data_IF_284920035597
#
_entry.id   IF_284920035597
#
_cell.length_a   1.000
_cell.length_b   1.000
_cell.length_c   1.000
_cell.angle_alpha   90.00
_cell.angle_beta   90.00
_cell.angle_gamma   90.00
#
_symmetry.space_group_name_H-M   'P 1'
#
loop_
_entity.id
_entity.type
_entity.pdbx_description
1 polymer ?
#
# COMPACT_ATOMS: atom_id res chain seq x y z
N UNK A 1 54.46 44.16 77.18
CA UNK A 1 52.95 43.00 76.36
C UNK A 1 53.21 42.35 75.62
N UNK A 2 53.85 41.06 76.26
CA UNK A 2 53.76 40.33 75.32
C UNK A 2 52.39 39.76 74.90
N UNK A 3 52.00 38.68 73.97
CA UNK A 3 50.79 38.39 73.93
C UNK A 3 50.61 36.63 74.81
N UNK A 4 49.77 36.59 75.28
CA UNK A 4 49.79 34.86 75.82
C UNK A 4 49.79 33.93 75.56
N UNK A 5 51.18 32.71 75.70
CA UNK A 5 51.19 31.87 75.38
C UNK A 5 50.48 30.89 74.97
N UNK A 6 49.45 30.90 75.58
CA UNK A 6 47.84 30.29 75.58
C UNK A 6 47.69 30.73 73.58
N UNK A 7 47.67 31.99 73.01
CA UNK A 7 47.12 31.85 71.73
C UNK A 7 47.88 31.78 70.46
N UNK A 8 49.26 31.35 70.65
CA UNK A 8 50.67 31.40 69.46
C UNK A 8 49.92 29.61 69.38
N UNK A 9 50.35 28.91 70.68
CA UNK A 9 49.33 27.69 70.59
C UNK A 9 48.50 27.26 69.57
N UNK A 10 47.33 27.98 70.28
CA UNK A 10 45.95 27.69 69.49
C UNK A 10 46.06 27.84 67.99
N UNK A 11 46.72 29.22 67.44
CA UNK A 11 47.27 29.52 65.90
C UNK A 11 47.86 28.21 65.44
N UNK A 12 49.22 28.03 66.18
CA UNK A 12 49.72 26.48 65.32
C UNK A 12 49.12 25.18 65.20
N UNK A 13 48.18 25.06 66.11
CA UNK A 13 47.41 24.14 66.28
C UNK A 13 46.20 23.97 65.21
N UNK A 14 45.26 25.25 64.78
CA UNK A 14 44.43 25.55 63.54
C UNK A 14 45.48 25.30 62.50
N UNK A 15 46.64 26.07 61.77
CA UNK A 15 47.45 26.09 60.94
C UNK A 15 47.60 24.52 60.22
N UNK A 16 47.83 23.39 61.40
CA UNK A 16 47.93 22.01 61.28
C UNK A 16 46.90 21.21 61.00
N UNK A 17 45.92 21.92 61.49
CA UNK A 17 44.15 21.60 61.41
C UNK A 17 44.00 21.79 59.65
N UNK A 18 44.58 23.13 59.04
CA UNK A 18 44.17 23.63 57.79
C UNK A 18 45.10 22.49 56.78
N UNK A 19 46.61 22.22 57.36
CA UNK A 19 47.24 21.58 56.07
C UNK A 19 46.76 20.25 55.91
N UNK A 20 46.38 19.35 57.22
CA UNK A 20 45.89 18.52 57.52
C UNK A 20 44.28 18.10 56.44
N UNK A 21 44.01 19.04 56.58
CA UNK A 21 41.91 19.54 55.72
C UNK A 21 42.68 19.79 53.77
N UNK A 22 43.88 20.19 53.87
CA UNK A 22 44.53 20.71 52.57
C UNK A 22 44.72 19.17 52.17
N UNK A 23 46.00 18.75 52.56
CA UNK A 23 46.49 17.74 51.89
C UNK A 23 45.13 16.19 51.72
N UNK A 24 43.86 16.33 52.85
CA UNK A 24 43.15 15.20 52.51
C UNK A 24 42.55 16.21 50.94
N UNK A 25 41.66 16.98 51.22
CA UNK A 25 41.19 17.57 49.76
C UNK A 25 42.44 17.13 48.45
N UNK A 26 43.21 17.89 48.72
CA UNK A 26 44.88 17.49 47.43
C UNK A 26 44.47 15.75 47.07
N UNK A 27 44.20 14.97 48.32
CA UNK A 27 44.18 13.52 47.58
C UNK A 27 42.87 13.01 47.24
N UNK A 28 41.63 13.74 47.81
CA UNK A 28 40.42 13.49 47.13
C UNK A 28 40.43 14.20 45.71
N UNK A 29 41.37 14.95 45.51
CA UNK A 29 41.20 15.26 44.07
C UNK A 29 42.43 14.92 42.97
N UNK A 30 43.39 14.23 43.53
CA UNK A 30 44.10 13.16 43.06
C UNK A 30 43.69 11.90 42.36
N UNK A 31 42.90 11.20 43.35
CA UNK A 31 42.07 10.22 43.19
C UNK A 31 41.43 10.11 42.02
N UNK A 32 40.23 11.18 41.70
CA UNK A 32 39.51 11.17 39.83
C UNK A 32 40.17 11.81 39.32
N UNK A 33 41.25 12.17 39.23
CA UNK A 33 42.12 12.60 38.19
C UNK A 33 42.94 11.60 37.44
N UNK A 34 43.48 10.79 38.62
CA UNK A 34 44.19 9.26 37.86
C UNK A 34 43.25 9.03 37.18
N UNK A 35 41.84 8.48 37.86
CA UNK A 35 40.81 7.49 36.94
C UNK A 35 40.03 8.10 35.70
N UNK A 36 39.94 9.70 35.80
CA UNK A 36 39.65 10.48 34.64
C UNK A 36 40.76 9.75 33.42
N UNK A 37 41.78 9.99 33.65
CA UNK A 37 43.40 10.04 32.85
C UNK A 37 43.38 8.35 32.08
N UNK A 38 42.95 7.16 33.29
CA UNK A 38 42.96 6.35 32.79
C UNK A 38 41.86 5.84 32.35
N UNK A 39 40.66 6.40 31.95
CA UNK A 39 39.36 6.41 31.10
C UNK A 39 39.93 6.65 29.99
N UNK A 40 40.37 7.98 29.52
CA UNK A 40 40.73 8.96 28.59
C UNK A 40 41.44 8.38 27.75
N UNK A 41 42.78 7.51 28.55
CA UNK A 41 43.30 6.71 27.86
C UNK A 41 42.67 4.88 27.11
N UNK A 42 41.74 5.10 27.89
CA UNK A 42 40.97 3.83 27.66
C UNK A 42 39.91 4.06 26.51
N UNK A 43 39.23 5.25 26.81
CA UNK A 43 38.63 5.81 25.55
C UNK A 43 39.37 5.84 24.10
N UNK A 44 40.42 6.34 24.07
CA UNK A 44 41.31 6.66 22.64
C UNK A 44 41.66 5.28 22.34
N UNK A 45 42.24 4.09 23.30
CA UNK A 45 42.21 3.12 22.74
C UNK A 45 41.11 2.34 22.02
N UNK A 46 40.39 2.46 22.41
CA UNK A 46 38.69 1.62 22.10
C UNK A 46 38.09 2.62 20.84
N UNK A 47 38.39 3.66 20.64
CA UNK A 47 38.30 4.66 19.55
C UNK A 47 39.18 4.19 18.31
N UNK A 48 40.49 4.09 19.12
CA UNK A 48 41.67 3.45 17.56
C UNK A 48 41.41 2.09 17.09
N UNK A 49 40.51 1.08 18.03
CA UNK A 49 40.70 -0.30 17.36
C UNK A 49 39.43 0.06 16.79
N UNK A 50 38.08 0.99 17.00
CA UNK A 50 37.08 1.12 16.33
C UNK A 50 37.44 1.35 15.11
N UNK A 51 37.98 2.31 14.93
CA UNK A 51 38.59 2.72 13.42
C UNK A 51 39.25 1.91 12.79
N UNK A 52 39.80 1.10 13.17
CA UNK A 52 40.66 -0.10 12.19
C UNK A 52 39.20 -1.31 11.75
N UNK A 53 37.94 -1.04 12.17
CA UNK A 53 37.10 -2.27 11.91
C UNK A 53 36.32 -1.30 10.63
N UNK A 54 36.75 -2.05 9.03
CA UNK A 54 36.20 -1.54 7.76
C UNK A 54 34.89 -2.13 8.12
N UNK A 55 33.88 -1.19 7.99
CA UNK A 55 32.45 -1.04 7.52
C UNK A 55 32.02 -1.91 6.22
N UNK A 56 31.89 -2.47 5.61
CA UNK A 56 32.15 -3.27 4.23
C UNK A 56 31.28 -2.23 3.02
N UNK A 57 30.27 -2.10 4.09
CA UNK A 57 28.79 -1.10 3.38
C UNK A 57 29.71 -0.04 3.31
N UNK A 58 30.26 0.96 4.17
CA UNK A 58 30.42 2.01 4.06
C UNK A 58 31.92 2.56 2.86
N UNK A 59 32.43 1.45 2.61
CA UNK A 59 33.19 1.32 1.48
C UNK A 59 32.91 1.10 -0.35
N UNK A 60 31.17 1.26 -0.13
CA UNK A 60 30.69 0.69 -1.20
C UNK A 60 30.86 2.81 -1.46
N UNK A 61 30.55 3.11 -3.15
CA UNK A 61 29.90 4.27 -3.50
C UNK A 61 28.80 4.15 -3.55
N UNK A 62 28.27 5.53 -3.00
CA UNK A 62 26.78 5.94 -2.61
C UNK A 62 25.51 5.24 -3.51
N UNK A 63 26.06 5.12 -4.61
CA UNK A 63 25.03 4.70 -6.00
C UNK A 63 24.56 3.19 -5.73
N UNK A 64 26.03 2.46 -5.39
CA UNK A 64 25.65 0.75 -5.39
C UNK A 64 25.13 1.02 -3.57
N UNK A 65 25.33 1.38 -2.61
CA UNK A 65 24.08 1.87 -1.83
C UNK A 65 22.93 1.96 -1.29
N UNK A 66 22.54 3.10 -2.80
CA UNK A 66 21.06 3.82 -2.70
C UNK A 66 20.84 2.36 -3.33
N UNK A 67 21.29 1.57 -4.48
CA UNK A 67 20.52 0.41 -5.19
C UNK A 67 20.59 -0.65 -3.77
N UNK A 68 21.09 -0.85 -3.33
CA UNK A 68 21.09 -1.94 -2.18
C UNK A 68 19.89 -1.48 -1.25
N UNK A 69 19.60 0.28 -1.33
CA UNK A 69 18.82 0.11 -0.18
C UNK A 69 16.64 0.59 -0.96
N UNK A 70 16.90 0.34 -2.46
CA UNK A 70 15.67 0.10 -3.05
C UNK A 70 15.79 -1.07 -3.04
N UNK A 71 16.10 -2.13 -3.32
CA UNK A 71 16.37 -3.52 -3.02
C UNK A 71 15.73 -4.24 -1.48
N UNK A 72 16.15 -3.02 -0.48
CA UNK A 72 15.52 -3.35 0.73
C UNK A 72 14.06 -3.44 0.71
N UNK A 73 13.60 -2.45 0.07
CA UNK A 73 12.01 -1.94 -0.11
C UNK A 73 11.38 -3.28 -0.53
N UNK A 74 9.67 -3.38 -0.22
CA UNK A 74 9.27 -4.52 -0.80
C UNK A 74 9.10 -3.96 -2.12
N UNK A 75 8.91 -5.05 -3.09
CA UNK A 75 8.24 -5.04 -4.38
C UNK A 75 7.28 -4.56 -4.84
N UNK A 76 7.19 -3.78 -5.61
CA UNK A 76 5.60 -2.91 -5.65
C UNK A 76 4.87 -4.26 -6.66
N UNK A 77 3.86 -4.76 -6.14
CA UNK A 77 2.31 -3.73 -5.84
C UNK A 77 2.49 -3.69 -4.03
N UNK A 78 3.43 -4.38 -3.58
CA UNK A 78 3.93 -4.33 -1.89
C UNK A 78 4.48 -2.63 -1.69
N UNK A 79 3.67 -2.00 -0.56
CA UNK A 79 4.39 -0.29 0.17
C UNK A 79 4.99 -0.68 0.86
N UNK A 80 6.10 0.15 1.08
CA UNK A 80 7.22 0.11 2.59
C UNK A 80 6.25 0.28 3.40
N UNK A 81 5.92 0.10 5.10
CA UNK A 81 5.51 0.49 6.03
C UNK A 81 6.24 2.08 6.41
N UNK A 82 5.29 2.41 7.08
CA UNK A 82 5.81 3.81 7.50
C UNK A 82 7.36 3.85 8.71
N UNK A 83 7.33 2.73 9.52
CA UNK A 83 8.03 2.20 10.22
C UNK A 83 8.00 0.77 10.63
N UNK A 84 9.27 0.10 11.04
CA UNK A 84 9.93 -0.84 11.17
C UNK A 84 10.31 -1.37 9.75
N UNK A 85 10.28 -2.96 9.66
CA UNK A 85 11.05 -3.59 8.54
C UNK A 85 10.69 -3.76 7.18
N UNK A 86 11.70 -3.55 6.28
CA UNK A 86 11.63 -2.96 4.76
C UNK A 86 10.90 -1.43 4.61
N UNK A 87 11.26 -0.65 5.77
CA UNK A 87 10.80 0.56 5.74
C UNK A 87 11.72 1.84 5.60
N UNK A 88 11.93 2.72 4.46
CA UNK A 88 13.01 3.79 4.32
C UNK A 88 13.56 4.41 5.48
N UNK A 89 12.62 4.51 6.51
CA UNK A 89 13.17 5.36 8.09
C UNK A 89 14.29 4.19 8.66
N UNK A 90 13.77 2.94 8.95
CA UNK A 90 14.55 2.16 9.11
C UNK A 90 16.51 2.14 8.77
N UNK A 91 16.64 2.57 7.54
CA UNK A 91 17.46 2.29 6.95
C UNK A 91 18.42 3.93 7.50
N UNK A 92 17.12 4.82 8.08
CA UNK A 92 17.53 6.04 8.28
C UNK A 92 18.19 6.10 10.04
N UNK A 93 18.11 4.76 10.44
CA UNK A 93 18.04 4.60 12.17
C UNK A 93 19.79 3.68 12.07
N UNK A 94 20.24 3.36 11.20
CA UNK A 94 21.09 2.26 11.41
C UNK A 94 23.00 3.47 11.66
N UNK A 95 22.98 4.10 10.87
CA UNK A 95 24.23 5.23 11.30
C UNK A 95 24.00 6.83 10.33
N UNK A 96 24.94 7.74 10.60
CA UNK A 96 24.94 8.79 10.31
C UNK A 96 24.73 9.07 8.60
N UNK A 97 25.70 7.91 8.15
CA UNK A 97 26.24 8.06 6.58
C UNK A 97 25.00 7.27 5.69
N UNK A 98 24.39 5.91 6.15
CA UNK A 98 22.82 5.55 5.79
C UNK A 98 21.71 6.75 6.01
N UNK A 99 21.41 7.40 6.60
CA UNK A 99 20.82 8.15 7.16
C UNK A 99 20.87 9.27 5.63
N UNK A 100 22.22 9.80 5.78
CA UNK A 100 22.19 11.16 4.91
C UNK A 100 21.98 10.10 3.16
N UNK A 101 22.81 8.91 3.05
CA UNK A 101 22.68 8.31 1.72
C UNK A 101 20.90 8.42 1.34
N UNK A 102 20.09 7.71 2.19
CA UNK A 102 19.31 7.47 2.24
C UNK A 102 18.23 9.03 1.51
N UNK A 103 18.36 9.98 2.16
CA UNK A 103 17.38 11.11 2.39
C UNK A 103 17.66 11.75 0.89
N UNK A 104 19.23 11.43 0.24
CA UNK A 104 19.52 12.18 -1.08
C UNK A 104 19.14 11.07 -2.09
N UNK A 105 18.76 9.93 -1.63
CA UNK A 105 18.00 9.03 -2.78
C UNK A 105 15.90 9.17 -2.65
N UNK A 106 15.73 9.52 -4.15
CA UNK A 106 14.33 9.96 -4.30
C UNK A 106 13.55 9.32 -3.99
N UNK A 107 14.21 8.19 -4.92
CA UNK A 107 13.13 6.55 -5.23
C UNK A 107 12.78 5.93 -3.91
N UNK A 108 13.45 5.74 -3.02
CA UNK A 108 13.06 5.50 -1.76
C UNK A 108 11.21 6.13 -1.03
N UNK A 109 11.22 7.04 -1.43
CA UNK A 109 10.05 7.62 -0.63
C UNK A 109 9.04 8.11 -1.71
N UNK A 110 9.02 7.30 -2.90
CA UNK A 110 8.34 7.58 -4.24
C UNK A 110 7.01 6.70 -4.14
N UNK A 111 7.20 5.55 -3.13
CA UNK A 111 6.17 4.52 -3.18
C UNK A 111 5.57 4.97 -1.64
N UNK A 112 4.00 5.13 -1.44
CA UNK A 112 3.38 6.06 0.17
C UNK A 112 2.81 5.17 -0.09
N UNK A 113 2.47 4.62 0.95
CA UNK A 113 0.85 3.61 1.86
C UNK A 113 0.47 4.28 3.01
N UNK A 114 -0.98 5.00 3.47
CA UNK A 114 -1.11 5.26 4.25
C UNK A 114 -2.46 5.01 4.33
N UNK A 115 -2.71 4.08 5.61
CA UNK A 115 -3.98 3.41 6.36
C UNK A 115 -4.46 4.48 7.70
N UNK A 116 -5.72 5.29 7.28
CA UNK A 116 -6.29 6.12 8.29
C UNK A 116 -7.58 5.07 8.73
N UNK A 117 -6.22 4.05 10.03
CA UNK A 117 -7.55 3.18 10.59
C UNK A 117 -7.81 3.85 11.90
N UNK A 118 -6.92 4.85 12.40
CA UNK A 118 -7.04 5.08 14.01
C UNK A 118 -7.28 6.43 14.10
N UNK A 119 -7.62 7.41 14.49
CA UNK A 119 -8.44 8.81 14.64
C UNK A 119 -6.74 9.57 15.59
N UNK A 120 -6.13 9.15 16.58
CA UNK A 120 -5.06 9.52 17.54
C UNK A 120 -3.67 9.65 16.27
N UNK A 121 -3.54 9.32 14.80
CA UNK A 121 -2.81 9.18 14.39
C UNK A 121 -2.56 10.23 12.94
N UNK A 122 -3.94 10.70 12.76
CA UNK A 122 -3.81 11.57 11.65
C UNK A 122 -2.55 12.48 11.39
N UNK A 123 -2.31 13.12 12.08
CA UNK A 123 -1.35 14.46 12.10
C UNK A 123 0.43 13.71 11.77
N UNK A 124 0.21 12.87 12.05
CA UNK A 124 1.89 12.39 12.03
C UNK A 124 1.66 11.61 10.79
N UNK A 125 0.42 10.80 10.07
CA UNK A 125 0.41 10.81 8.62
C UNK A 125 0.94 11.16 7.62
N UNK A 126 -0.07 12.42 8.10
CA UNK A 126 0.06 13.85 7.05
C UNK A 126 1.25 14.33 6.83
N UNK A 127 2.33 14.61 8.17
CA UNK A 127 3.72 15.18 8.20
C UNK A 127 4.62 13.76 7.30
N UNK A 128 3.95 12.60 7.72
CA UNK A 128 5.14 11.53 6.69
C UNK A 128 4.36 11.23 5.17
N UNK A 129 3.48 12.10 4.89
CA UNK A 129 3.13 11.97 3.43
C UNK A 129 3.81 13.23 2.84
N UNK A 130 3.63 14.55 3.69
CA UNK A 130 4.35 15.72 3.31
C UNK A 130 5.88 15.28 3.23
N UNK A 131 6.42 15.07 4.54
CA UNK A 131 8.16 14.42 4.03
C UNK A 131 8.54 13.35 2.88
N UNK A 132 7.36 12.13 3.10
CA UNK A 132 7.76 11.46 1.88
C UNK A 132 7.97 12.37 0.00
N UNK A 133 6.70 12.45 0.21
CA UNK A 133 6.80 13.67 -1.29
C UNK A 133 7.73 14.71 -0.53
N UNK A 134 8.22 15.55 -0.67
CA UNK A 134 9.64 16.12 -0.72
C UNK A 134 10.56 15.76 -0.74
N UNK A 135 10.77 14.74 -0.30
CA UNK A 135 11.75 13.92 -0.08
C UNK A 135 12.11 12.96 -1.72
N UNK A 136 10.72 12.38 -2.23
CA UNK A 136 10.31 11.74 -3.62
C UNK A 136 11.06 12.94 -4.78
N UNK A 137 11.28 14.32 -4.50
CA UNK A 137 12.43 15.06 -5.48
C UNK A 137 11.11 15.45 -6.44
N UNK A 138 11.76 14.74 -7.60
CA UNK A 138 10.92 14.71 -8.82
C UNK A 138 10.73 13.22 -9.46
N UNK A 139 10.70 12.32 -8.63
CA UNK A 139 10.17 11.01 -8.96
C UNK A 139 8.44 11.12 -8.79
N UNK A 140 8.09 9.89 -9.72
CA UNK A 140 7.04 9.27 -10.09
C UNK A 140 6.45 8.63 -8.30
N UNK A 141 5.23 9.09 -8.57
CA UNK A 141 4.84 8.80 -7.22
C UNK A 141 3.54 7.44 -7.02
N UNK A 142 3.31 6.71 -6.66
CA UNK A 142 2.90 5.57 -6.35
C UNK A 142 2.08 5.62 -4.74
N UNK A 143 1.06 5.88 -4.71
CA UNK A 143 0.10 6.65 -3.60
C UNK A 143 -1.20 5.89 -3.19
N UNK A 144 -1.25 4.89 -1.87
CA UNK A 144 -2.22 4.02 -1.46
C UNK A 144 -2.63 4.94 -0.21
N UNK A 145 -4.47 5.47 -0.53
CA UNK A 145 -5.01 5.69 0.86
C UNK A 145 -5.89 5.30 1.13
N UNK A 146 -5.86 4.33 1.97
CA UNK A 146 -6.90 3.72 2.47
C UNK A 146 -7.41 4.32 3.98
N UNK A 147 -8.58 3.85 4.61
CA UNK A 147 -9.66 4.19 5.87
C UNK A 147 -10.32 3.17 6.41
N UNK A 148 -10.73 3.20 7.42
CA UNK A 148 -11.53 2.09 8.02
C UNK A 148 -13.46 3.46 8.87
N UNK A 149 -12.68 4.76 8.44
CA UNK A 149 -13.59 5.79 9.01
C UNK A 149 -13.25 6.98 8.08
N UNK A 150 -14.05 7.87 8.42
CA UNK A 150 -14.26 9.74 7.82
C UNK A 150 -13.47 10.45 8.99
N UNK A 151 -12.47 10.45 8.41
CA UNK A 151 -11.34 11.63 9.37
C UNK A 151 -12.05 12.91 9.36
N UNK A 152 -12.03 13.81 9.96
CA UNK A 152 -12.17 15.62 10.11
C UNK A 152 -12.34 16.37 9.15
N UNK A 153 -13.25 16.58 8.78
CA UNK A 153 -13.11 17.98 7.30
C UNK A 153 -11.70 18.27 7.01
N UNK A 154 -11.42 18.71 8.15
CA UNK A 154 -10.32 19.93 8.02
C UNK A 154 -8.66 18.90 7.44
N UNK A 155 -8.81 17.96 8.22
CA UNK A 155 -7.54 17.01 8.05
C UNK A 155 -7.80 16.39 6.31
N UNK A 156 -8.86 16.33 5.94
CA UNK A 156 -9.57 16.01 4.43
C UNK A 156 -8.92 16.89 3.78
N UNK A 157 -9.46 18.01 3.31
CA UNK A 157 -9.33 19.26 3.37
C UNK A 157 -7.90 19.31 2.89
N UNK A 158 -7.33 19.25 3.60
CA UNK A 158 -5.01 19.64 3.67
C UNK A 158 -4.57 18.08 2.78
N UNK A 159 -5.14 16.91 2.97
CA UNK A 159 -4.86 15.91 2.69
C UNK A 159 -4.89 15.64 0.77
N UNK A 160 -6.35 16.21 0.79
CA UNK A 160 -6.83 16.34 -0.70
C UNK A 160 -6.07 17.05 -1.49
N UNK A 161 -5.74 18.28 -0.62
CA UNK A 161 -4.62 19.84 -1.38
C UNK A 161 -3.40 19.36 -1.20
N UNK A 162 -2.94 18.35 -0.42
CA UNK A 162 -1.49 17.79 -0.77
C UNK A 162 -1.49 16.87 -2.17
N UNK A 163 -2.60 15.57 -2.49
CA UNK A 163 -2.15 14.71 -3.12
C UNK A 163 -2.68 15.32 -4.27
N UNK A 164 -3.23 16.39 -4.77
CA UNK A 164 -3.96 17.14 -5.89
C UNK A 164 -2.86 18.35 -6.67
N UNK A 165 -1.88 18.74 -5.57
CA UNK A 165 -0.85 19.58 -5.90
C UNK A 165 0.00 18.49 -6.93
N UNK A 166 -0.16 17.28 -6.33
CA UNK A 166 1.06 16.07 -6.65
C UNK A 166 0.48 15.50 -8.17
N UNK A 167 -0.98 15.08 -8.49
CA UNK A 167 -1.60 14.56 -9.72
C UNK A 167 -0.48 14.95 -10.99
N UNK A 168 0.21 15.86 -11.54
CA UNK A 168 1.35 15.69 -12.49
C UNK A 168 2.07 14.74 -12.54
N UNK A 169 2.71 13.75 -11.32
CA UNK A 169 3.50 13.12 -10.97
C UNK A 169 2.85 11.40 -10.71
N UNK A 170 1.72 11.59 -10.59
CA UNK A 170 1.48 10.38 -9.76
C UNK A 170 1.38 9.23 -11.16
N UNK A 171 2.00 7.91 -10.53
CA UNK A 171 1.87 7.01 -11.73
C UNK A 171 0.60 5.67 -11.10
N UNK A 172 0.84 5.75 -10.23
CA UNK A 172 -0.34 4.64 -9.66
C UNK A 172 -0.97 5.29 -8.03
N UNK A 173 -2.38 5.75 -7.80
CA UNK A 173 -2.84 6.06 -7.10
C UNK A 173 -4.14 5.18 -6.72
N UNK A 174 -4.28 4.75 -5.44
CA UNK A 174 -5.82 4.48 -4.55
C UNK A 174 -6.03 5.22 -3.43
N UNK A 175 -6.78 5.75 -4.30
CA UNK A 175 -8.30 6.85 -3.73
C UNK A 175 -9.44 5.98 -3.20
N UNK A 176 -9.22 4.77 -2.17
CA UNK A 176 -10.22 3.63 -1.60
C UNK A 176 -10.66 4.24 -0.18
N UNK A 177 -9.97 5.20 0.38
CA UNK A 177 -9.82 6.18 1.37
C UNK A 177 -10.89 6.84 1.37
N UNK A 178 -10.99 8.04 2.31
CA UNK A 178 -12.43 8.37 2.93
C UNK A 178 -12.17 9.94 1.99
N UNK A 179 -13.72 9.88 1.57
CA UNK A 179 -14.46 11.03 1.21
C UNK A 179 -13.80 12.30 -0.29
N UNK A 180 -12.73 11.51 -1.23
CA UNK A 180 -11.68 12.71 -1.25
C UNK A 180 -12.89 13.15 -2.10
N UNK A 181 -11.95 14.52 -2.18
CA UNK A 181 -12.79 15.25 -2.98
C UNK A 181 -12.20 15.68 -4.51
N UNK A 182 -12.93 15.67 -5.42
CA UNK A 182 -12.06 15.90 -6.75
C UNK A 182 -12.30 17.43 -7.09
N UNK A 183 -11.01 18.32 -7.98
CA UNK A 183 -11.64 19.61 -7.88
C UNK A 183 -12.81 19.67 -9.27
N UNK A 184 -13.56 20.22 -8.71
CA UNK A 184 -14.71 20.76 -9.79
C UNK A 184 -14.14 21.47 -10.66
N UNK A 185 -13.53 23.28 -10.49
CA UNK A 185 -13.37 23.75 -11.78
C UNK A 185 -11.94 23.64 -12.18
N UNK A 186 -11.28 22.60 -12.19
CA UNK A 186 -9.50 22.07 -13.22
C UNK A 186 -9.90 21.26 -13.70
N UNK A 187 -9.34 21.33 -14.70
CA UNK A 187 -8.76 19.72 -15.74
C UNK A 187 -8.28 18.83 -14.46
N UNK A 188 -8.60 17.36 -14.63
CA UNK A 188 -7.91 16.37 -14.00
C UNK A 188 -6.78 15.86 -14.35
N UNK A 189 -5.70 16.65 -14.95
CA UNK A 189 -4.53 16.14 -15.75
C UNK A 189 -3.60 14.89 -14.72
N UNK A 190 -3.32 13.96 -14.98
CA UNK A 190 -2.64 12.80 -14.78
C UNK A 190 -2.04 12.10 -15.43
N UNK A 191 -0.88 12.83 -16.57
CA UNK A 191 -0.07 12.40 -17.42
C UNK A 191 0.54 11.50 -17.41
N UNK A 192 0.80 10.84 -16.12
CA UNK A 192 1.77 9.29 -16.05
C UNK A 192 0.70 8.34 -15.26
N UNK A 193 -0.46 8.27 -14.77
CA UNK A 193 -1.40 7.42 -14.19
C UNK A 193 -1.28 6.37 -14.73
N UNK A 194 -0.64 5.36 -14.79
CA UNK A 194 -0.86 3.78 -15.23
C UNK A 194 -2.30 2.95 -14.62
N UNK A 195 -2.15 3.10 -13.30
CA UNK A 195 -3.51 2.50 -12.51
C UNK A 195 -4.03 3.66 -11.70
N UNK A 196 -5.26 3.34 -11.15
CA UNK A 196 -6.24 4.05 -10.38
C UNK A 196 -6.84 3.14 -9.77
N UNK A 197 -6.95 3.19 -8.63
CA UNK A 197 -8.15 2.54 -7.43
C UNK A 197 -9.07 3.96 -7.44
N UNK A 198 -10.37 3.72 -6.95
CA UNK A 198 -11.19 4.94 -6.59
C UNK A 198 -12.31 3.92 -5.76
N UNK A 199 -12.55 4.71 -4.78
CA UNK A 199 -13.73 3.91 -3.89
C UNK A 199 -14.32 5.08 -2.93
N UNK A 200 -15.19 5.24 -2.05
CA UNK A 200 -15.97 5.67 -0.80
C UNK A 200 -15.58 7.71 -1.32
N UNK A 201 -15.59 8.00 -2.00
CA UNK A 201 -15.64 9.76 -2.87
C UNK A 201 -17.25 10.11 -2.29
N UNK A 202 -17.08 11.23 -1.87
CA UNK A 202 -18.24 12.52 -1.08
C UNK A 202 -19.39 12.47 -2.02
N UNK A 203 -18.62 12.57 -3.05
CA UNK A 203 -19.55 13.36 -4.55
C UNK A 203 -18.99 12.62 -5.53
N UNK A 204 -19.41 12.31 -6.66
CA UNK A 204 -18.75 11.36 -7.85
C UNK A 204 -18.32 12.78 -8.47
N UNK A 205 -17.22 12.59 -9.21
CA UNK A 205 -16.67 13.37 -9.96
C UNK A 205 -17.46 14.17 -11.14
N UNK A 206 -17.59 15.17 -11.37
CA UNK A 206 -18.01 15.46 -12.53
C UNK A 206 -16.77 15.97 -13.66
N UNK A 207 -15.77 16.22 -13.21
CA UNK A 207 -14.62 16.59 -14.51
C UNK A 207 -13.92 15.43 -15.18
N UNK A 208 -14.03 15.50 -16.72
CA UNK A 208 -13.54 14.22 -17.08
C UNK A 208 -11.72 14.06 -16.82
N UNK A 209 -11.32 12.97 -16.15
CA UNK A 209 -9.90 12.40 -16.27
C UNK A 209 -9.15 12.47 -17.26
N UNK A 210 -8.17 13.70 -17.34
CA UNK A 210 -7.01 13.18 -18.45
C UNK A 210 -5.68 12.80 -18.30
N UNK A 211 -5.63 11.22 -18.64
CA UNK A 211 -4.70 10.70 -18.13
C UNK A 211 -4.80 9.44 -19.33
N UNK A 212 -3.74 10.17 -20.35
CA UNK A 212 -3.18 9.22 -21.46
C UNK A 212 -2.73 8.04 -21.39
N UNK A 213 -1.95 7.46 -20.32
CA UNK A 213 -1.59 6.61 -20.23
C UNK A 213 -1.95 5.70 -19.21
N UNK A 214 -3.21 5.74 -18.81
CA UNK A 214 -4.23 4.92 -17.97
C UNK A 214 -4.58 3.95 -18.43
N UNK A 215 -4.04 2.47 -17.90
CA UNK A 215 -4.84 1.47 -18.67
C UNK A 215 -5.45 0.04 -17.63
N UNK A 216 -5.02 0.57 -16.44
CA UNK A 216 -5.81 -0.40 -15.18
C UNK A 216 -6.51 0.53 -14.34
N UNK A 217 -7.79 0.19 -14.19
CA UNK A 217 -8.24 1.19 -13.54
C UNK A 217 -9.40 -0.42 -12.60
N UNK A 218 -9.05 0.59 -11.16
CA UNK A 218 -10.38 -0.79 -9.99
C UNK A 218 -11.03 0.51 -9.63
N UNK A 219 -12.80 -0.02 -9.22
CA UNK A 219 -13.54 1.39 -8.93
C UNK A 219 -14.38 0.14 -8.18
N UNK A 220 -14.81 0.60 -7.06
CA UNK A 220 -15.50 0.17 -5.78
C UNK A 220 -17.03 0.34 -6.08
N UNK A 221 -17.39 1.21 -6.94
CA UNK A 221 -18.53 1.12 -7.58
C UNK A 221 -18.73 2.00 -8.44
N UNK A 222 -19.35 1.73 -9.60
CA UNK A 222 -19.79 2.32 -10.89
C UNK A 222 -20.51 3.06 -10.95
N UNK A 223 -21.81 2.52 -9.93
CA UNK A 223 -23.04 3.60 -10.24
C UNK A 223 -23.04 4.78 -9.56
N UNK A 224 -21.52 5.29 -9.17
CA UNK A 224 -21.20 6.48 -8.26
C UNK A 224 -20.60 7.24 -9.61
N UNK A 225 -20.40 7.04 -10.59
CA UNK A 225 -19.44 7.39 -11.52
C UNK A 225 -20.39 8.46 -12.90
N UNK A 226 -20.00 9.63 -13.66
CA UNK A 226 -20.34 9.87 -14.59
C UNK A 226 -19.94 8.94 -15.82
N UNK A 227 -20.37 8.80 -16.67
CA UNK A 227 -19.96 7.91 -17.26
C UNK A 227 -19.20 8.39 -18.68
N UNK A 228 -18.46 10.15 -18.57
CA UNK A 228 -17.64 10.48 -19.04
C UNK A 228 -15.96 10.47 -18.34
N UNK A 229 -16.54 10.06 -17.19
CA UNK A 229 -15.42 10.37 -16.38
C UNK A 229 -13.90 9.59 -17.03
N UNK A 230 -13.88 8.63 -17.26
CA UNK A 230 -12.76 7.58 -17.75
C UNK A 230 -13.23 7.73 -19.37
N UNK A 231 -11.86 7.36 -19.97
CA UNK A 231 -11.33 7.37 -21.72
C UNK A 231 -11.24 5.78 -21.88
N UNK A 232 -12.48 4.94 -21.54
CA UNK A 232 -13.12 3.57 -20.97
C UNK A 232 -12.30 2.83 -22.62
N UNK A 233 -12.39 3.28 -23.70
CA UNK A 233 -11.53 2.50 -24.30
C UNK A 233 -10.03 2.05 -24.31
N UNK A 234 -9.45 2.95 -23.71
CA UNK A 234 -7.86 3.19 -23.48
C UNK A 234 -7.66 1.96 -23.03
N UNK A 235 -8.55 1.34 -22.17
CA UNK A 235 -8.16 0.69 -20.70
C UNK A 235 -7.79 -0.97 -20.73
N UNK A 236 -7.11 -1.51 -20.49
CA UNK A 236 -6.66 -2.85 -20.72
C UNK A 236 -7.23 -3.72 -19.77
N UNK A 237 -7.36 -3.17 -18.74
CA UNK A 237 -7.54 -3.87 -17.34
C UNK A 237 -8.64 -3.17 -16.21
N UNK A 238 -10.10 -3.81 -15.99
CA UNK A 238 -10.99 -3.17 -14.66
C UNK A 238 -11.28 -4.28 -13.78
N UNK A 239 -11.20 -3.84 -12.64
CA UNK A 239 -11.65 -4.21 -11.54
C UNK A 239 -13.11 -3.54 -11.37
N UNK A 240 -14.02 -4.23 -11.07
CA UNK A 240 -15.38 -3.30 -10.53
C UNK A 240 -15.72 -3.89 -9.20
N UNK A 241 -15.96 -3.78 -8.04
CA UNK A 241 -16.36 -4.61 -7.02
C UNK A 241 -17.74 -4.37 -6.76
N UNK A 242 -18.46 -3.39 -7.04
CA UNK A 242 -19.89 -3.24 -7.15
C UNK A 242 -20.28 -2.25 -8.60
N UNK A 243 -21.23 -3.10 -9.40
CA UNK A 243 -21.71 -3.20 -10.38
C UNK A 243 -23.25 -3.43 -10.77
N UNK A 244 -24.46 -2.48 -11.03
CA UNK A 244 -25.80 -2.81 -11.18
C UNK A 244 -25.57 -3.44 -12.72
N UNK A 245 -27.15 -3.70 -12.91
CA UNK A 245 -27.33 -4.86 -14.54
C UNK A 245 -26.83 -3.67 -15.64
N UNK A 246 -27.97 -2.42 -15.20
CA UNK A 246 -27.58 -1.21 -16.26
C UNK A 246 -26.52 -1.32 -16.32
N UNK A 247 -25.32 -0.83 -15.00
CA UNK A 247 -24.07 -0.33 -15.19
C UNK A 247 -23.24 -1.35 -16.01
N UNK A 248 -23.41 -2.48 -15.77
CA UNK A 248 -22.70 -3.55 -16.36
C UNK A 248 -22.95 -3.47 -18.43
N UNK A 249 -24.13 -3.24 -18.55
CA UNK A 249 -24.73 -3.10 -20.23
C UNK A 249 -24.21 -2.05 -20.37
N UNK A 250 -23.81 -0.82 -19.81
CA UNK A 250 -23.09 0.21 -20.16
C UNK A 250 -21.56 0.03 -20.59
N UNK A 251 -20.69 -0.45 -19.50
CA UNK A 251 -19.59 -0.55 -18.78
C UNK A 251 -19.10 -1.81 -20.59
N UNK A 252 -19.65 -2.87 -20.69
CA UNK A 252 -19.04 -3.96 -21.97
C UNK A 252 -19.31 -3.35 -22.69
N UNK A 253 -19.72 -2.16 -22.75
CA UNK A 253 -19.99 -1.77 -24.75
C UNK A 253 -18.75 -0.68 -24.62
N UNK A 254 -18.27 0.03 -23.82
CA UNK A 254 -17.23 0.99 -23.76
C UNK A 254 -15.87 -0.05 -24.09
N UNK A 255 -15.44 -1.01 -23.52
CA UNK A 255 -14.17 -1.43 -23.02
C UNK A 255 -13.78 -2.29 -24.10
N UNK A 256 -13.76 -1.75 -25.40
CA UNK A 256 -13.11 -2.33 -26.57
C UNK A 256 -11.81 -2.69 -26.53
N UNK A 257 -10.69 -2.48 -25.50
CA UNK A 257 -9.25 -2.86 -25.68
C UNK A 257 -9.21 -4.23 -24.36
N UNK A 258 -10.24 -4.18 -23.90
CA UNK A 258 -9.76 -5.16 -22.43
C UNK A 258 -9.13 -5.75 -22.88
N UNK A 259 -8.63 -6.64 -21.80
CA UNK A 259 -7.54 -7.65 -21.82
C UNK A 259 -7.91 -8.52 -20.44
N UNK A 260 -8.09 -7.66 -19.75
CA UNK A 260 -8.56 -8.27 -17.95
C UNK A 260 -9.70 -7.60 -17.65
N UNK A 261 -10.88 -8.54 -16.94
CA UNK A 261 -12.10 -7.77 -16.11
C UNK A 261 -12.72 -8.56 -15.47
N UNK A 262 -12.71 -7.99 -14.62
CA UNK A 262 -13.27 -8.54 -13.11
C UNK A 262 -14.46 -8.22 -12.40
N UNK A 263 -15.59 -8.83 -12.36
CA UNK A 263 -16.91 -7.80 -12.01
C UNK A 263 -17.33 -8.36 -10.71
N UNK A 264 -18.34 -7.68 -9.88
CA UNK A 264 -18.98 -8.28 -8.76
C UNK A 264 -20.13 -7.47 -9.23
N UNK A 265 -21.34 -8.64 -9.99
CA UNK A 265 -22.35 -8.02 -10.13
C UNK A 265 -23.11 -8.11 -8.94
N UNK A 266 -23.87 -7.08 -9.04
CA UNK A 266 -25.46 -6.80 -8.10
C UNK A 266 -26.69 -7.17 -8.61
N UNK A 267 -27.62 -8.02 -8.08
CA UNK A 267 -28.87 -8.31 -9.14
C UNK A 267 -29.72 -6.77 -8.86
N UNK A 268 -29.22 -5.81 -9.00
CA UNK A 268 -30.43 -4.87 -9.30
C UNK A 268 -30.16 -3.96 -10.46
N UNK A 269 -30.94 -3.19 -11.05
CA UNK A 269 -31.12 -2.63 -12.25
C UNK A 269 -31.73 -3.11 -13.14
N UNK A 270 -31.70 -2.77 -14.44
CA UNK A 270 -32.27 -3.35 -15.81
C UNK A 270 -31.08 -3.62 -16.64
N UNK A 271 -31.00 -5.03 -17.03
CA UNK A 271 -30.26 -5.69 -17.63
C UNK A 271 -30.69 -5.35 -19.30
N UNK A 272 -29.58 -4.99 -20.06
CA UNK A 272 -29.97 -4.84 -21.53
C UNK A 272 -29.19 -5.81 -22.14
N UNK A 273 -29.99 -6.71 -22.76
CA UNK A 273 -29.17 -8.23 -23.78
C UNK A 273 -29.04 -7.92 -24.97
N UNK A 274 -27.64 -7.54 -25.34
CA UNK A 274 -27.35 -6.91 -26.56
C UNK A 274 -25.59 -7.94 -26.81
N UNK A 275 -25.41 -8.35 -27.96
CA UNK A 275 -24.34 -9.12 -28.23
C UNK A 275 -23.26 -8.11 -28.07
N UNK A 276 -22.42 -8.97 -27.18
CA UNK A 276 -20.99 -7.82 -26.95
C UNK A 276 -19.62 -8.77 -27.56
N UNK A 277 -19.30 -8.40 -28.06
CA UNK A 277 -17.77 -9.10 -28.54
C UNK A 277 -16.42 -7.96 -27.96
N UNK A 278 -16.09 -8.88 -27.09
CA UNK A 278 -14.40 -8.26 -26.82
C UNK A 278 -13.53 -8.93 -26.87
N UNK A 279 -12.79 -8.78 -28.16
CA UNK A 279 -12.14 -9.23 -29.09
C UNK A 279 -11.31 -9.70 -28.55
N UNK A 280 -10.30 -9.00 -27.35
CA UNK A 280 -9.00 -9.09 -26.75
C UNK A 280 -9.06 -9.57 -25.34
N UNK A 281 -10.10 -9.81 -24.92
CA UNK A 281 -10.07 -10.04 -23.29
C UNK A 281 -9.63 -11.50 -23.27
N UNK A 282 -8.65 -11.50 -22.04
CA UNK A 282 -7.94 -12.74 -22.34
C UNK A 282 -8.10 -13.82 -21.15
N UNK A 283 -8.57 -12.53 -19.90
CA UNK A 283 -9.18 -13.54 -18.54
C UNK A 283 -10.51 -12.52 -18.33
N UNK A 284 -10.64 -13.29 -17.64
CA UNK A 284 -13.33 -12.69 -17.22
C UNK A 284 -12.90 -13.44 -15.76
N UNK A 285 -13.26 -12.74 -14.65
CA UNK A 285 -13.74 -13.27 -13.79
C UNK A 285 -15.07 -12.56 -13.17
N UNK A 286 -15.57 -13.68 -13.05
CA UNK A 286 -16.99 -12.93 -12.10
C UNK A 286 -17.19 -13.52 -11.09
N UNK A 287 -17.54 -12.61 -10.09
CA UNK A 287 -17.39 -13.48 -8.23
C UNK A 287 -18.61 -13.07 -7.32
N UNK A 288 -19.01 -14.21 -6.51
CA UNK A 288 -20.61 -14.03 -6.06
C UNK A 288 -20.13 -13.05 -4.13
N UNK A 289 -20.26 -11.97 -4.50
CA UNK A 289 -20.50 -11.57 -3.31
C UNK A 289 -21.88 -11.16 -2.36
N UNK A 290 -22.76 -11.11 -3.73
CA UNK A 290 -23.96 -10.83 -3.43
C UNK A 290 -25.36 -11.67 -3.77
N UNK A 291 -25.11 -12.98 -4.38
CA UNK A 291 -26.48 -14.33 -4.03
C UNK A 291 -25.98 -14.74 -5.23
N UNK A 292 -27.20 -15.16 -6.14
CA UNK A 292 -27.41 -15.79 -7.13
C UNK A 292 -28.21 -14.76 -7.91
N UNK A 293 -27.21 -14.43 -9.69
CA UNK A 293 -28.14 -13.54 -10.56
C UNK A 293 -29.36 -14.63 -11.33
N UNK A 294 -28.91 -15.91 -11.38
CA UNK A 294 -29.82 -16.51 -11.74
C UNK A 294 -30.37 -16.18 -13.45
N UNK A 295 -31.49 -16.11 -13.79
CA UNK A 295 -31.46 -15.78 -15.51
C UNK A 295 -31.35 -14.39 -15.73
N UNK A 296 -30.52 -13.33 -15.23
CA UNK A 296 -29.73 -12.54 -15.44
C UNK A 296 -28.31 -12.60 -15.93
N UNK A 297 -28.15 -14.26 -15.09
CA UNK A 297 -26.33 -14.73 -15.83
C UNK A 297 -26.70 -15.29 -16.64
N UNK A 298 -27.67 -15.80 -17.29
CA UNK A 298 -27.98 -17.13 -18.64
C UNK A 298 -28.19 -15.68 -19.38
N UNK A 299 -28.89 -14.33 -19.10
CA UNK A 299 -28.73 -13.72 -20.47
C UNK A 299 -27.41 -13.25 -20.81
N UNK A 300 -26.49 -12.45 -19.76
CA UNK A 300 -25.25 -12.07 -19.86
C UNK A 300 -24.44 -12.75 -20.25
N UNK A 301 -24.09 -14.13 -20.15
CA UNK A 301 -23.43 -15.44 -20.82
C UNK A 301 -24.16 -15.73 -22.35
N UNK A 302 -25.64 -15.45 -22.32
CA UNK A 302 -25.92 -15.72 -23.81
C UNK A 302 -25.43 -15.05 -24.41
N UNK A 303 -24.87 -13.42 -24.57
CA UNK A 303 -25.09 -12.56 -24.88
C UNK A 303 -23.47 -12.51 -25.48
N UNK A 304 -22.80 -12.68 -24.47
CA UNK A 304 -20.58 -12.52 -24.52
C UNK A 304 -20.42 -13.45 -25.49
N UNK A 305 -19.82 -12.51 -26.51
CA UNK A 305 -18.89 -13.46 -27.56
C UNK A 305 -17.02 -13.29 -27.31
N UNK A 306 -16.13 -13.92 -26.76
CA UNK A 306 -14.66 -13.91 -26.03
C UNK A 306 -13.83 -14.67 -26.36
N UNK A 307 -13.67 -14.33 -28.11
CA UNK A 307 -12.33 -15.31 -28.68
C UNK A 307 -11.23 -15.39 -28.40
N UNK A 308 -10.32 -14.37 -27.81
CA UNK A 308 -9.16 -14.47 -27.00
C UNK A 308 -9.46 -15.00 -25.57
N UNK A 309 -10.74 -15.39 -24.71
CA UNK A 309 -11.24 -15.61 -23.60
C UNK A 309 -9.56 -17.04 -23.12
N UNK A 310 -8.95 -16.75 -22.48
CA UNK A 310 -7.82 -18.15 -21.74
C UNK A 310 -7.99 -18.52 -20.67
N UNK A 311 -8.60 -17.17 -19.89
CA UNK A 311 -8.74 -17.97 -18.59
C UNK A 311 -10.70 -17.63 -18.13
N UNK A 312 -11.07 -18.30 -17.30
CA UNK A 312 -12.27 -17.68 -17.12
C UNK A 312 -12.23 -18.10 -15.73
N UNK A 313 -13.08 -17.03 -14.88
CA UNK A 313 -13.31 -17.79 -13.16
C UNK A 313 -14.77 -16.95 -13.21
N UNK A 314 -15.79 -18.17 -12.65
CA UNK A 314 -17.02 -17.99 -12.17
C UNK A 314 -17.30 -18.59 -10.98
N UNK A 315 -18.39 -18.15 -10.26
CA UNK A 315 -18.89 -18.73 -8.94
C UNK A 315 -20.40 -19.38 -9.16
N UNK A 316 -20.08 -20.74 -9.15
CA UNK A 316 -21.67 -21.59 -9.12
C UNK A 316 -22.65 -20.99 -8.83
N UNK A 317 -22.61 -20.53 -7.68
CA UNK A 317 -23.21 -19.92 -6.64
C UNK A 317 -24.16 -18.58 -7.65
N UNK A 318 -23.64 -18.06 -8.39
CA UNK A 318 -24.63 -16.92 -9.08
C UNK A 318 -25.01 -17.87 -10.09
N UNK A 319 -25.20 -18.93 -10.35
CA UNK A 319 -26.05 -19.73 -10.97
C UNK A 319 -27.87 -19.97 -10.49
N UNK A 320 -28.77 -20.05 -10.74
CA UNK A 320 -29.81 -20.23 -10.44
C UNK A 320 -30.23 -22.07 -10.08
N UNK A 321 -30.94 -22.78 -9.09
CA UNK A 321 -30.72 -23.61 -9.13
C UNK A 321 -31.55 -24.72 -10.17
N UNK A 322 -32.23 -23.98 -11.29
CA UNK A 322 -32.73 -24.43 -12.44
C UNK A 322 -31.86 -24.55 -13.93
N UNK A 323 -31.19 -23.42 -13.48
CA UNK A 323 -29.84 -23.32 -14.67
C UNK A 323 -28.52 -24.81 -14.81
N UNK A 324 -28.26 -25.14 -15.46
CA UNK A 324 -27.05 -26.38 -15.93
C UNK A 324 -25.98 -25.02 -15.82
N UNK A 325 -24.83 -24.97 -14.76
CA UNK A 325 -23.99 -24.13 -15.35
C UNK A 325 -22.75 -24.75 -16.11
N UNK A 326 -22.35 -26.21 -15.92
CA UNK A 326 -21.99 -26.57 -16.92
C UNK A 326 -22.13 -26.44 -18.86
N UNK A 327 -24.00 -26.15 -18.66
CA UNK A 327 -24.10 -26.09 -20.01
C UNK A 327 -23.82 -24.46 -20.64
N UNK A 328 -24.09 -24.00 -19.47
CA UNK A 328 -24.04 -22.29 -19.74
C UNK A 328 -22.63 -21.81 -20.07
N UNK A 329 -21.50 -22.49 -19.60
CA UNK A 329 -20.39 -22.37 -19.61
C UNK A 329 -19.57 -22.64 -21.37
N UNK A 330 -20.11 -24.61 -21.18
CA UNK A 330 -19.89 -25.05 -22.52
C UNK A 330 -20.50 -24.01 -23.98
N UNK A 331 -21.64 -23.54 -23.72
CA UNK A 331 -22.41 -22.41 -24.80
C UNK A 331 -21.89 -21.21 -25.02
N UNK A 332 -21.06 -20.90 -23.94
CA UNK A 332 -20.04 -19.62 -24.14
C UNK A 332 -19.05 -19.90 -24.72
N UNK A 333 -17.98 -20.98 -24.47
CA UNK A 333 -16.89 -21.67 -25.24
C UNK A 333 -16.95 -21.56 -26.85
N UNK A 334 -18.27 -22.42 -26.93
CA UNK A 334 -18.41 -22.70 -28.03
C UNK A 334 -18.75 -21.23 -28.97
N UNK A 335 -19.90 -20.63 -28.53
CA UNK A 335 -19.95 -19.64 -29.06
C UNK A 335 -18.93 -18.60 -29.63
N UNK A 336 -17.96 -18.66 -28.51
CA UNK A 336 -16.33 -17.55 -28.76
C UNK A 336 -15.98 -17.99 -29.76
N UNK A 337 -15.65 -20.15 -29.97
CA UNK A 337 -14.59 -20.38 -30.46
C UNK A 337 -13.06 -19.81 -29.75
N UNK A 338 -13.53 -20.10 -28.57
CA UNK A 338 -11.87 -19.62 -27.38
C UNK A 338 -11.13 -20.59 -27.33
N UNK A 339 -10.05 -20.44 -26.95
CA UNK A 339 -8.98 -21.45 -26.24
C UNK A 339 -9.21 -21.39 -24.44
N UNK A 340 -9.65 -22.13 -24.20
CA UNK A 340 -10.01 -21.89 -22.81
C UNK A 340 -8.68 -22.55 -22.40
N UNK A 341 -7.47 -22.14 -21.42
CA UNK A 341 -6.79 -22.67 -21.30
C UNK A 341 -7.01 -23.23 -19.32
N UNK A 342 -7.29 -22.25 -18.54
CA UNK A 342 -7.65 -22.32 -17.53
C UNK A 342 -9.51 -21.87 -17.03
N UNK A 343 -10.27 -23.02 -16.46
CA UNK A 343 -11.53 -22.68 -16.02
C UNK A 343 -11.87 -23.31 -14.08
N UNK A 344 -11.65 -21.72 -13.59
CA UNK A 344 -11.90 -21.66 -12.17
C UNK A 344 -13.35 -21.35 -11.37
N UNK A 345 -13.77 -22.61 -10.83
CA UNK A 345 -15.22 -22.29 -10.39
C UNK A 345 -14.97 -22.73 -9.00
N UNK A 346 -15.63 -21.31 -8.32
CA UNK A 346 -15.55 -21.29 -6.55
C UNK A 346 -16.69 -21.74 -6.73
N UNK A 347 -16.80 -22.24 -5.63
CA UNK A 347 -18.22 -22.56 -4.38
C UNK A 347 -18.88 -23.85 -5.64
N UNK A 348 -17.95 -24.47 -6.20
CA UNK A 348 -18.14 -25.94 -7.21
C UNK A 348 -19.51 -27.00 -6.23
N UNK A 349 -20.67 -26.83 -7.03
CA UNK A 349 -21.11 -28.52 -6.50
C UNK A 349 -20.44 -29.56 -6.89
N UNK A 350 -20.49 -30.10 -5.91
CA UNK A 350 -19.88 -31.09 -6.08
C UNK A 350 -20.56 -32.40 -7.12
N UNK A 351 -21.27 -32.95 -7.58
CA UNK A 351 -22.23 -32.97 -8.31
C UNK A 351 -22.23 -32.73 -9.83
N UNK A 352 -21.29 -31.10 -10.18
CA UNK A 352 -21.07 -31.04 -11.43
C UNK A 352 -19.97 -31.20 -11.54
N UNK A 353 -18.75 -31.44 -11.08
CA UNK A 353 -17.18 -31.83 -10.80
C UNK A 353 -16.94 -32.64 -12.23
N UNK A 354 -17.61 -33.76 -12.16
CA UNK A 354 -17.37 -34.93 -12.68
C UNK A 354 -17.80 -34.35 -14.26
N UNK A 355 -18.71 -33.85 -14.53
CA UNK A 355 -19.70 -33.08 -16.04
C UNK A 355 -18.75 -32.26 -15.99
N UNK A 356 -18.01 -31.17 -15.20
CA UNK A 356 -16.85 -29.99 -15.94
C UNK A 356 -15.63 -31.00 -16.54
N UNK A 357 -14.86 -31.71 -15.94
CA UNK A 357 -13.68 -32.57 -16.41
C UNK A 357 -14.32 -33.21 -17.50
N UNK A 358 -16.11 -33.75 -17.92
CA UNK A 358 -15.87 -34.32 -18.90
C UNK A 358 -15.84 -33.29 -20.36
N UNK A 359 -16.47 -31.92 -19.78
CA UNK A 359 -17.12 -30.91 -20.66
C UNK A 359 -15.64 -30.28 -20.85
N UNK A 360 -14.65 -30.14 -20.37
CA UNK A 360 -13.31 -29.31 -20.57
C UNK A 360 -11.97 -30.44 -20.70
N UNK A 361 -12.07 -31.60 -21.38
CA UNK A 361 -10.95 -32.19 -21.04
C UNK A 361 -9.17 -31.65 -21.27
N UNK A 362 -9.36 -30.44 -22.33
CA UNK A 362 -8.06 -29.92 -22.25
C UNK A 362 -7.95 -28.50 -21.79
N UNK A 363 -8.43 -28.45 -20.66
CA UNK A 363 -8.37 -26.94 -20.03
C UNK A 363 -7.80 -27.48 -18.57
N UNK A 364 -6.99 -26.51 -17.68
CA UNK A 364 -6.71 -26.84 -16.24
C UNK A 364 -7.95 -26.08 -15.80
N UNK A 365 -8.74 -26.84 -14.72
CA UNK A 365 -10.07 -26.99 -14.00
C UNK A 365 -9.36 -26.77 -12.47
N UNK A 366 -9.59 -25.56 -12.20
CA UNK A 366 -9.79 -25.12 -10.77
C UNK A 366 -10.54 -25.33 -9.46
N UNK A 367 -10.83 -26.09 -8.65
CA UNK A 367 -12.20 -25.90 -7.60
C UNK A 367 -11.50 -25.73 -6.38
N UNK A 368 -12.03 -24.36 -5.84
CA UNK A 368 -11.40 -23.61 -4.90
C UNK A 368 -12.92 -23.48 -4.14
N UNK A 369 -12.95 -23.63 -2.72
CA UNK A 369 -13.55 -22.64 -1.89
C UNK A 369 -13.96 -21.40 -1.10
N UNK A 370 -12.33 -20.86 -1.73
CA UNK A 370 -11.89 -19.38 -1.26
C UNK A 370 -11.67 -18.75 -2.86
N UNK A 371 -11.83 -17.38 -2.88
CA UNK A 371 -11.22 -16.68 -3.43
C UNK A 371 -9.78 -16.37 -3.82
N UNK A 372 -9.20 -17.23 -4.80
CA UNK A 372 -7.60 -17.54 -5.12
C UNK A 372 -7.81 -16.19 -5.77
N UNK A 373 -7.57 -15.50 -5.52
CA UNK A 373 -6.52 -14.00 -5.54
C UNK A 373 -5.17 -14.21 -6.17
N UNK A 374 -4.93 -15.07 -7.09
CA UNK A 374 -3.73 -14.73 -8.10
C UNK A 374 -3.62 -13.54 -8.43
N UNK A 375 -2.47 -12.78 -8.00
CA UNK A 375 -2.37 -11.44 -8.49
C UNK A 375 -2.64 -10.68 -10.25
N UNK A 376 -3.87 -11.08 -10.64
CA UNK A 376 -3.64 -10.33 -12.12
C UNK A 376 -4.25 -8.96 -12.33
N UNK A 377 -4.37 -8.04 -10.79
CA UNK A 377 -4.86 -6.54 -11.29
C UNK A 377 -3.37 -6.71 -9.77
N UNK A 378 -3.04 -5.17 -9.77
CA UNK A 378 -2.18 -4.80 -8.50
C UNK A 378 -3.30 -5.14 -7.43
N UNK A 379 -2.89 -6.16 -6.44
CA UNK A 379 -3.94 -6.82 -6.01
C UNK A 379 -3.71 -5.35 -4.69
N UNK A 380 -4.65 -4.65 -4.49
CA UNK A 380 -4.26 -3.68 -3.46
C UNK A 380 -5.84 -4.28 -1.83
N UNK A 381 -5.26 -5.19 -2.17
CA UNK A 381 -5.70 -6.15 -0.33
C UNK A 381 -4.92 -5.84 0.20
N UNK A 382 -5.76 -5.08 1.24
CA UNK A 382 -5.61 -5.18 2.95
C UNK A 382 -4.68 -6.40 3.40
N UNK A 383 -3.68 -6.61 3.32
CA UNK A 383 -2.98 -7.35 4.27
C UNK A 383 -3.13 -6.52 5.78
N UNK A 384 -3.71 -5.29 5.85
CA UNK A 384 -4.02 -5.17 7.30
C UNK A 384 -4.67 -6.08 8.32
N UNK A 385 -4.17 -7.03 8.79
CA UNK A 385 -4.56 -8.36 9.32
C UNK A 385 -2.93 -7.52 10.29
N UNK A 386 -3.01 -5.97 10.45
CA UNK A 386 -1.72 -5.79 12.24
C UNK A 386 -2.31 -6.34 12.81
N UNK A 387 -1.84 -7.96 13.16
CA UNK A 387 -1.98 -8.21 14.28
C UNK A 387 -1.72 -7.57 15.59
N UNK A 388 -3.07 -7.90 16.18
CA UNK A 388 -3.61 -7.45 17.64
C UNK A 388 -2.42 -7.49 18.35
N UNK A 389 -1.49 -7.45 18.59
CA UNK A 389 -0.06 -7.72 18.98
C UNK A 389 0.89 -6.13 19.59
N UNK A 390 -0.13 -5.05 19.59
CA UNK A 390 1.00 -4.17 20.18
C UNK A 390 0.51 -4.07 21.61
N UNK A 391 1.46 -4.96 22.82
CA UNK A 391 1.49 -4.55 23.76
C UNK A 391 0.94 -3.55 24.74
N UNK A 392 0.09 -3.47 25.51
CA UNK A 392 -0.43 -2.47 26.66
C UNK A 392 1.35 -2.64 27.21
N UNK A 393 2.02 -1.72 27.44
CA UNK A 393 3.18 -1.43 28.66
C UNK A 393 1.97 -0.63 29.74
N UNK A 394 1.11 -0.95 30.58
CA UNK A 394 0.57 -0.11 31.73
C UNK A 394 1.95 -0.04 32.33
N UNK A 395 2.54 1.02 32.33
CA UNK A 395 3.08 2.01 33.40
C UNK A 395 2.32 1.65 34.54
N UNK A 396 2.36 0.71 35.67
CA UNK A 396 1.95 0.82 37.18
C UNK A 396 3.16 1.84 37.74
N UNK A 397 2.83 3.09 38.04
CA UNK A 397 3.80 3.59 38.85
C UNK A 397 3.08 3.09 40.35
N UNK A 398 3.89 2.72 41.18
CA UNK A 398 3.93 2.60 43.05
C UNK A 398 5.11 3.52 43.30
#
# INVERSE_FOLDING_TARGET
MEPPASDISRERAARAADRSRIAHIEAQISEPERTVGSLAEEEDSLRGRLATYAYPVLTLPNEIVSEIFIHFLPDFPRYPPPIGLLSPYLLCQICREWRHIAFVTPALWSVISLSFNKVGRLAQKLRYLKTSIERSGSCRLSLKLGTSFNPDQEYLAELNHVVINHFHRMEYLDLSGPGFEFPTDAELSLPFLRGLKLGNFSEPPVTPLVAPVLHHVVLRCLDDLDNSFFPWSQLTAITVEWIRLDGYSYLMNELVNIVHCRLWIYPAGHLSLRDITLAHLGTFVLENRFGALGAALSGIIATLTLPALRRFQIAETLFANKDDPVDSITALVTRSGCNLRELSITDANTAHITAYHDAFPSTSLVFSSLDITEPFLIDWEDEDAESSDESEGTDSEG
#
